data_IF_071035070071
#
_entry.id   IF_071035070071
#
_cell.length_a   1.000
_cell.length_b   1.000
_cell.length_c   1.000
_cell.angle_alpha   90.00
_cell.angle_beta   90.00
_cell.angle_gamma   90.00
#
_symmetry.space_group_name_H-M   'P 1'
#
loop_
_entity.id
_entity.type
_entity.pdbx_description
1 polymer ?
#
# COMPACT_ATOMS: atom_id res chain seq x y z
N UNK A 1 -19.46 -21.39 -0.32
CA UNK A 1 -19.43 -20.34 -1.75
C UNK A 1 -21.03 -18.90 -1.77
N UNK A 2 -19.98 -18.39 -1.19
CA UNK A 2 -21.04 -17.43 -0.95
C UNK A 2 -20.88 -16.84 -2.86
N UNK A 3 -22.54 -16.51 -2.93
CA UNK A 3 -23.15 -16.05 -4.22
C UNK A 3 -23.26 -14.70 -4.18
N UNK A 4 -22.40 -13.94 -4.85
CA UNK A 4 -22.34 -12.58 -4.49
C UNK A 4 -23.06 -11.98 -6.18
N UNK A 5 -23.95 -11.21 -5.78
CA UNK A 5 -25.13 -10.68 -6.91
C UNK A 5 -24.64 -10.24 -8.12
N UNK A 6 -22.74 -9.83 -7.63
CA UNK A 6 -22.83 -8.69 -8.83
C UNK A 6 -21.14 -9.06 -8.55
N UNK A 7 -20.39 -9.11 -9.90
CA UNK A 7 -19.22 -9.78 -9.65
C UNK A 7 -18.20 -8.47 -10.70
N UNK A 8 -17.31 -7.86 -10.08
CA UNK A 8 -16.64 -7.09 -10.86
C UNK A 8 -15.46 -7.03 -10.88
N UNK A 9 -14.33 -6.51 -12.58
CA UNK A 9 -12.81 -6.24 -12.14
C UNK A 9 -12.31 -5.31 -10.89
N UNK A 10 -11.39 -5.94 -9.90
CA UNK A 10 -10.70 -5.85 -8.87
C UNK A 10 -9.24 -5.15 -9.46
N UNK A 11 -8.42 -4.22 -9.32
CA UNK A 11 -7.11 -4.00 -9.80
C UNK A 11 -6.71 -4.48 -8.40
N UNK A 12 -5.26 -5.13 -8.96
CA UNK A 12 -5.07 -6.06 -7.64
C UNK A 12 -3.69 -4.94 -7.17
N UNK A 13 -3.00 -4.09 -7.59
CA UNK A 13 -2.25 -3.40 -7.26
C UNK A 13 -3.00 -1.82 -7.81
N UNK A 14 -3.65 -0.88 -6.81
CA UNK A 14 -4.18 0.33 -7.37
C UNK A 14 -3.66 1.19 -8.45
N UNK A 15 -4.70 1.39 -9.48
CA UNK A 15 -4.60 2.10 -10.96
C UNK A 15 -3.64 3.47 -10.43
N UNK A 16 -4.41 4.05 -9.55
CA UNK A 16 -4.10 5.35 -9.08
C UNK A 16 -2.68 5.24 -8.04
N UNK A 17 -2.43 4.60 -8.22
CA UNK A 17 -0.45 4.63 -7.46
C UNK A 17 0.50 4.11 -8.71
N UNK A 18 0.05 3.80 -9.82
CA UNK A 18 0.91 4.10 -10.66
C UNK A 18 1.89 5.20 -10.82
N UNK A 19 2.89 5.60 -11.07
CA UNK A 19 3.08 7.37 -11.55
C UNK A 19 3.46 7.61 -13.12
N UNK A 20 3.78 8.15 -13.30
CA UNK A 20 3.36 8.91 -15.03
C UNK A 20 4.34 8.22 -15.77
N UNK A 21 5.66 7.96 -15.03
CA UNK A 21 6.79 7.42 -15.61
C UNK A 21 6.69 5.84 -15.91
N UNK A 22 5.75 4.89 -15.25
CA UNK A 22 5.23 4.34 -15.41
C UNK A 22 5.26 3.35 -17.00
N UNK A 23 5.88 2.50 -17.63
CA UNK A 23 6.09 2.21 -18.45
C UNK A 23 4.13 2.16 -19.02
N UNK A 24 3.94 2.76 -20.16
CA UNK A 24 3.02 3.00 -20.89
C UNK A 24 2.04 1.47 -20.91
N UNK A 25 3.03 0.23 -21.64
CA UNK A 25 2.38 -1.05 -21.52
C UNK A 25 2.89 -2.42 -19.98
N UNK A 26 2.47 -1.28 -19.08
CA UNK A 26 2.49 -1.85 -18.06
C UNK A 26 1.58 -2.32 -17.47
N UNK A 27 1.26 -4.29 -17.14
CA UNK A 27 -0.38 -4.68 -17.05
C UNK A 27 -0.56 -4.59 -15.43
N UNK A 28 -1.81 -4.09 -15.76
CA UNK A 28 -2.60 -3.73 -14.41
C UNK A 28 -3.41 -4.63 -14.52
N UNK A 29 -2.93 -5.89 -13.78
CA UNK A 29 -3.72 -6.94 -13.69
C UNK A 29 -4.81 -6.47 -12.78
N UNK A 30 -5.77 -7.40 -13.29
CA UNK A 30 -7.43 -7.52 -12.44
C UNK A 30 -7.59 -8.34 -12.01
N UNK A 31 -8.61 -9.08 -11.03
CA UNK A 31 -8.93 -10.16 -10.69
C UNK A 31 -10.73 -9.87 -10.17
N UNK A 32 -11.60 -11.21 -10.04
CA UNK A 32 -12.67 -11.11 -10.18
C UNK A 32 -12.88 -10.57 -8.84
N UNK A 33 -14.09 -9.58 -7.58
CA UNK A 33 -13.85 -9.23 -7.17
C UNK A 33 -15.31 -9.43 -6.69
N UNK A 34 -16.57 -9.37 -5.95
CA UNK A 34 -17.14 -8.37 -5.57
C UNK A 34 -17.48 -7.40 -5.26
N UNK A 35 -18.62 -6.69 -5.78
CA UNK A 35 -19.11 -5.11 -5.72
C UNK A 35 -18.39 -4.77 -4.43
N UNK A 36 -18.65 -5.37 -3.11
CA UNK A 36 -18.86 -4.91 -1.87
C UNK A 36 -17.96 -5.06 -1.44
N UNK A 37 -16.66 -5.81 -1.89
CA UNK A 37 -15.22 -5.66 -1.87
C UNK A 37 -14.26 -4.78 -2.03
N UNK A 38 -14.55 -4.78 -3.51
CA UNK A 38 -14.44 -3.59 -4.51
C UNK A 38 -14.49 -2.50 -3.59
N UNK A 39 -15.61 -2.23 -3.36
CA UNK A 39 -15.65 -0.63 -3.04
C UNK A 39 -15.34 -0.51 -1.44
N UNK A 40 -15.20 -1.36 -0.33
CA UNK A 40 -14.35 -1.51 1.00
C UNK A 40 -13.08 -0.98 0.57
N UNK A 41 -12.23 -1.99 -0.15
CA UNK A 41 -11.00 -2.11 -0.68
C UNK A 41 -10.81 -0.55 -1.42
N UNK A 42 -11.67 0.15 -2.54
CA UNK A 42 -11.39 1.00 -3.05
C UNK A 42 -11.12 2.56 -1.86
N UNK A 43 -12.31 2.26 -1.07
CA UNK A 43 -12.01 3.18 0.15
C UNK A 43 -10.57 3.38 0.95
N UNK A 44 -9.84 2.21 1.22
CA UNK A 44 -8.88 1.64 2.32
C UNK A 44 -7.64 2.56 1.17
N UNK A 45 -8.12 1.65 -0.37
CA UNK A 45 -6.60 2.72 -1.51
C UNK A 45 -6.49 4.20 -1.23
N UNK A 46 -8.08 4.44 -1.26
CA UNK A 46 -8.29 6.10 -1.53
C UNK A 46 -7.52 6.68 0.10
N UNK A 47 -7.57 6.44 0.86
CA UNK A 47 -7.23 6.37 2.12
C UNK A 47 -5.52 7.04 2.45
N UNK A 48 -4.90 5.10 2.33
CA UNK A 48 -3.48 4.90 2.22
C UNK A 48 -3.13 5.65 1.02
N UNK A 49 -3.57 5.95 -0.21
CA UNK A 49 -2.94 6.66 -1.07
C UNK A 49 -2.70 8.35 -0.52
N UNK A 50 -3.76 8.82 -0.03
CA UNK A 50 -3.80 10.55 0.61
C UNK A 50 -2.59 10.50 1.27
N UNK A 51 -2.39 9.43 2.03
CA UNK A 51 -1.27 9.60 3.95
C UNK A 51 0.23 9.38 2.94
N UNK A 52 -0.06 8.63 1.82
CA UNK A 52 1.49 7.99 1.26
C UNK A 52 2.08 9.08 0.68
N UNK A 53 0.79 9.47 -0.29
CA UNK A 53 1.61 10.46 -1.28
C UNK A 53 2.39 11.76 -0.48
N UNK A 54 1.84 12.30 0.57
CA UNK A 54 2.61 13.29 1.55
C UNK A 54 3.82 13.35 2.08
N UNK A 55 4.17 12.03 2.23
CA UNK A 55 5.67 11.39 2.50
C UNK A 55 6.26 10.91 1.15
N UNK A 56 6.05 11.56 0.39
CA UNK A 56 6.71 11.65 -1.51
C UNK A 56 7.89 11.93 -1.49
N UNK A 57 8.61 11.85 -1.80
CA UNK A 57 9.99 12.97 -2.63
C UNK A 57 9.99 13.75 -3.68
N UNK A 58 9.43 15.37 -3.28
CA UNK A 58 8.90 15.89 -4.53
C UNK A 58 10.02 16.63 -5.27
N UNK A 59 11.22 16.26 -5.20
CA UNK A 59 12.21 16.53 -5.94
C UNK A 59 12.41 15.75 -7.49
N UNK A 60 11.36 14.34 -7.04
CA UNK A 60 10.39 13.64 -8.14
C UNK A 60 9.66 13.84 -9.05
N UNK A 61 9.74 14.62 -10.43
CA UNK A 61 8.48 15.01 -11.11
C UNK A 61 7.05 13.89 -10.68
N UNK A 62 7.63 13.07 -10.82
CA UNK A 62 6.24 11.92 -11.14
C UNK A 62 5.82 11.70 -9.34
N UNK A 63 6.65 12.04 -8.39
CA UNK A 63 5.83 11.72 -7.09
C UNK A 63 5.43 12.96 -6.81
N UNK A 64 6.13 14.10 -7.48
CA UNK A 64 5.21 15.87 -7.33
C UNK A 64 3.58 15.66 -7.69
N UNK A 65 3.99 14.88 -8.77
CA UNK A 65 2.30 15.10 -9.71
C UNK A 65 1.52 14.30 -8.99
N UNK A 66 1.78 12.74 -8.18
CA UNK A 66 1.13 12.16 -7.55
C UNK A 66 0.55 12.85 -5.82
N UNK A 67 1.57 13.84 -5.41
CA UNK A 67 1.45 14.85 -4.07
C UNK A 67 0.77 15.95 -4.35
N UNK A 68 0.50 16.28 -5.38
CA UNK A 68 0.05 17.66 -6.80
C UNK A 68 -1.86 17.39 -6.53
N UNK A 69 -1.91 15.74 -7.18
CA UNK A 69 -3.28 15.55 -7.08
C UNK A 69 -4.13 15.24 -6.45
N UNK A 70 -3.46 14.59 -4.86
CA UNK A 70 -3.77 14.44 -3.81
C UNK A 70 -4.26 15.98 -3.32
N UNK A 71 -3.54 16.80 -3.27
CA UNK A 71 -3.45 17.66 -2.02
C UNK A 71 -4.43 18.32 -2.93
N UNK A 72 -4.72 18.23 -4.44
CA UNK A 72 -6.14 18.97 -5.09
C UNK A 72 -7.27 17.79 -4.56
N UNK A 73 -7.07 16.88 -4.13
CA UNK A 73 -8.18 16.37 -4.18
C UNK A 73 -8.83 16.73 -2.69
N UNK A 74 -7.73 17.18 -1.60
CA UNK A 74 -8.17 17.32 0.13
C UNK A 74 -8.62 18.65 -0.14
N UNK A 75 -8.63 19.58 -1.05
CA UNK A 75 -8.51 20.77 -1.07
C UNK A 75 -9.83 21.53 -1.16
N UNK A 76 -10.38 22.47 0.31
CA UNK A 76 -12.26 22.81 -0.60
C UNK A 76 -12.29 23.45 -1.40
N UNK A 77 -11.27 24.66 -2.28
CA UNK A 77 -11.12 25.73 -2.89
C UNK A 77 -11.66 24.90 -4.21
N UNK A 78 -10.92 23.68 -4.20
CA UNK A 78 -11.27 23.07 -5.71
C UNK A 78 -12.63 22.27 -5.67
N UNK A 79 -13.19 22.15 -5.12
CA UNK A 79 -14.88 21.31 -4.87
C UNK A 79 -15.73 21.99 -5.99
N UNK A 80 -16.55 21.05 -6.77
CA UNK A 80 -16.88 21.33 -7.59
C UNK A 80 -18.92 22.45 -7.19
N UNK A 81 -19.05 21.63 -6.09
CA UNK A 81 -20.26 21.59 -5.44
C UNK A 81 -20.23 21.80 -4.12
N UNK A 82 -20.91 22.09 -3.11
CA UNK A 82 -21.47 21.70 -1.86
C UNK A 82 -21.23 20.97 -1.57
N UNK A 83 -21.61 19.94 -1.83
CA UNK A 83 -21.22 18.58 -1.37
C UNK A 83 -19.57 17.89 -1.94
N UNK A 84 -19.22 18.27 -2.40
CA UNK A 84 -17.44 17.82 -2.84
C UNK A 84 -16.74 18.82 -2.14
N UNK A 85 -17.09 19.64 -1.42
CA UNK A 85 -16.55 20.81 -0.86
C UNK A 85 -16.63 20.24 0.78
N UNK A 86 -17.61 19.65 1.30
CA UNK A 86 -18.21 19.22 2.55
C UNK A 86 -17.20 17.92 3.01
N UNK A 87 -16.81 16.99 1.07
CA UNK A 87 -16.06 15.63 1.03
C UNK A 87 -15.27 16.19 1.39
N UNK A 88 -13.82 17.05 0.48
CA UNK A 88 -12.35 17.37 0.50
C UNK A 88 -12.71 17.92 1.84
N UNK A 89 -13.21 18.90 2.33
CA UNK A 89 -13.41 19.57 3.90
C UNK A 89 -13.38 18.09 5.24
N UNK A 90 -13.89 17.27 4.86
CA UNK A 90 -14.47 16.38 6.20
C UNK A 90 -12.70 15.39 5.61
N UNK A 91 -12.64 14.89 4.69
CA UNK A 91 -10.70 14.44 4.12
C UNK A 91 -10.00 15.17 4.74
N UNK A 92 -9.90 16.01 4.15
CA UNK A 92 -8.93 16.91 5.30
C UNK A 92 -8.47 17.41 6.55
N UNK A 93 -9.77 17.20 7.24
CA UNK A 93 -9.83 17.21 8.72
C UNK A 93 -8.84 15.73 9.15
N UNK A 94 -9.77 15.03 8.53
CA UNK A 94 -9.03 13.37 9.15
C UNK A 94 -7.40 13.56 9.38
N UNK A 95 -7.05 13.97 7.70
CA UNK A 95 -6.00 13.90 7.69
C UNK A 95 -4.61 14.53 8.72
N UNK A 96 -5.37 16.25 8.69
CA UNK A 96 -5.07 16.47 9.47
C UNK A 96 -4.78 16.39 11.09
N UNK A 97 -5.88 15.49 11.12
CA UNK A 97 -5.49 14.71 12.89
C UNK A 97 -4.84 13.64 12.93
N UNK A 98 -4.37 13.52 11.62
CA UNK A 98 -3.53 12.10 11.92
C UNK A 98 -1.78 12.25 11.39
N UNK A 99 -1.78 13.38 11.55
CA UNK A 99 -0.53 14.34 11.61
C UNK A 99 0.15 14.60 12.79
N UNK A 100 1.31 14.21 13.44
CA UNK A 100 1.98 14.18 14.73
C UNK A 100 3.13 15.05 14.06
N UNK A 101 3.79 15.82 15.25
CA UNK A 101 4.89 16.59 15.66
C UNK A 101 5.93 16.05 16.30
N UNK A 102 6.82 15.61 16.39
CA UNK A 102 8.19 15.00 17.18
C UNK A 102 9.79 15.51 17.01
N UNK A 103 9.97 15.65 18.49
CA UNK A 103 11.32 16.40 18.28
C UNK A 103 12.77 14.62 17.41
N UNK A 104 11.73 13.89 17.70
CA UNK A 104 12.89 12.79 17.05
C UNK A 104 12.02 11.75 16.13
N UNK A 105 12.19 10.77 15.03
CA UNK A 105 11.37 9.69 14.22
C UNK A 105 10.73 8.96 15.08
N UNK A 106 9.93 8.64 15.18
CA UNK A 106 8.95 7.47 15.81
C UNK A 106 9.22 6.26 15.00
N UNK A 107 9.57 5.16 15.73
CA UNK A 107 10.18 3.68 15.53
C UNK A 107 9.27 2.97 15.20
N UNK A 108 7.66 3.46 15.34
CA UNK A 108 6.61 2.06 14.71
C UNK A 108 5.39 2.88 14.89
N UNK A 109 4.43 2.21 13.77
CA UNK A 109 3.28 3.01 13.46
C UNK A 109 3.12 4.23 12.47
N UNK A 110 4.17 4.70 12.21
CA UNK A 110 4.56 6.39 11.41
C UNK A 110 5.63 5.98 10.37
N UNK A 111 5.03 6.70 9.92
CA UNK A 111 5.36 6.95 8.24
C UNK A 111 6.43 7.79 8.49
N UNK A 112 7.41 7.56 7.44
CA UNK A 112 8.55 8.79 7.36
C UNK A 112 7.83 9.95 7.52
N UNK A 113 8.53 11.15 7.37
CA UNK A 113 8.03 12.48 7.83
C UNK A 113 8.06 13.47 6.49
N UNK A 114 7.38 14.22 7.16
CA UNK A 114 7.39 15.36 5.57
C UNK A 114 9.19 16.34 6.00
N UNK A 115 9.92 16.23 6.77
CA UNK A 115 11.00 16.56 6.94
C UNK A 115 11.17 17.98 8.39
N UNK A 116 11.63 18.42 8.91
CA UNK A 116 11.89 19.45 9.82
C UNK A 116 11.03 20.75 9.77
N UNK A 117 10.40 21.46 10.53
CA UNK A 117 8.99 22.11 10.50
C UNK A 117 9.57 23.70 10.75
N UNK A 118 11.48 23.75 11.40
CA UNK A 118 12.30 25.24 11.38
C UNK A 118 13.49 24.48 11.59
N UNK A 119 14.33 25.47 10.90
CA UNK A 119 15.71 25.43 10.98
C UNK A 119 16.46 26.07 12.10
N UNK A 120 15.73 27.08 12.71
CA UNK A 120 16.35 27.60 13.66
C UNK A 120 16.44 27.67 15.45
N UNK A 121 15.15 26.41 15.86
CA UNK A 121 15.34 25.96 16.88
C UNK A 121 15.10 24.45 17.17
N UNK A 122 15.19 23.61 17.85
CA UNK A 122 14.73 22.26 17.59
C UNK A 122 14.01 21.63 16.53
N UNK A 123 14.58 20.97 15.47
CA UNK A 123 13.93 20.66 14.27
C UNK A 123 12.56 20.08 14.92
N UNK A 124 11.50 19.73 14.17
CA UNK A 124 10.36 19.19 14.76
C UNK A 124 9.97 18.54 13.26
N UNK A 125 10.07 16.90 13.38
CA UNK A 125 9.75 16.02 12.44
C UNK A 125 7.75 16.12 11.93
N UNK A 126 7.32 16.16 11.33
CA UNK A 126 6.00 15.83 10.88
C UNK A 126 5.75 14.44 10.62
N UNK A 127 5.27 13.81 11.06
CA UNK A 127 4.53 12.19 10.77
C UNK A 127 3.38 12.09 10.95
N UNK A 128 3.28 11.48 9.72
CA UNK A 128 1.67 10.62 9.61
C UNK A 128 1.37 9.46 10.00
N UNK A 129 0.79 8.89 10.94
CA UNK A 129 0.02 7.63 11.62
C UNK A 129 -0.79 7.09 10.41
N UNK A 130 -0.46 6.17 10.00
CA UNK A 130 -1.63 5.08 9.88
C UNK A 130 -2.20 4.06 10.79
N UNK A 131 -3.25 3.53 10.49
CA UNK A 131 -4.22 2.11 11.21
C UNK A 131 -3.24 1.31 10.63
N UNK A 132 -3.08 0.55 11.62
CA UNK A 132 -2.29 -0.93 11.22
C UNK A 132 -3.41 -1.84 10.85
N UNK A 133 -4.65 -1.39 11.10
CA UNK A 133 -5.80 -2.75 10.41
C UNK A 133 -5.47 -2.12 8.90
N UNK A 134 -5.16 -0.95 8.78
CA UNK A 134 -5.51 -0.40 7.36
C UNK A 134 -4.74 -1.26 6.12
N UNK A 135 -3.01 -1.09 7.19
CA UNK A 135 -2.23 -1.73 6.44
C UNK A 135 -2.07 -3.26 6.04
N UNK A 136 -2.84 -3.75 7.11
CA UNK A 136 -2.71 -5.69 7.06
C UNK A 136 -4.00 -5.64 5.90
N UNK A 137 -4.72 -4.95 5.97
CA UNK A 137 -5.78 -5.33 5.02
C UNK A 137 -5.06 -4.95 3.59
N UNK A 138 -4.75 -3.96 3.62
CA UNK A 138 -4.13 -3.80 2.31
C UNK A 138 -3.12 -4.38 1.63
N UNK A 139 -2.31 -5.08 2.93
CA UNK A 139 -1.29 -6.37 2.61
C UNK A 139 -2.07 -7.64 2.02
N UNK A 140 -2.92 -7.93 2.67
CA UNK A 140 -3.82 -9.46 2.54
C UNK A 140 -4.51 -8.69 1.03
N UNK A 141 -4.96 -7.81 0.57
CA UNK A 141 -5.58 -7.52 -0.50
C UNK A 141 -4.53 -7.88 -1.61
N UNK A 142 -3.57 -7.19 -1.44
CA UNK A 142 -2.39 -7.62 -2.56
C UNK A 142 -1.86 -9.04 -2.61
N UNK A 143 -1.68 -9.50 -1.29
CA UNK A 143 -1.30 -10.49 -1.08
C UNK A 143 -2.36 -12.04 -1.81
N UNK A 144 -3.46 -11.89 -1.68
CA UNK A 144 -4.27 -12.39 -2.55
C UNK A 144 -4.30 -12.42 -3.78
N UNK A 145 -4.14 -11.39 -4.79
CA UNK A 145 -4.24 -10.91 -5.77
C UNK A 145 -2.87 -11.27 -6.62
N UNK A 146 -1.76 -10.76 -5.59
CA UNK A 146 -0.56 -11.60 -6.09
C UNK A 146 -0.36 -13.12 -6.78
N UNK A 147 -1.11 -13.61 -5.20
CA UNK A 147 -0.85 -15.08 -5.62
C UNK A 147 -1.44 -15.63 -6.39
N UNK A 148 -2.92 -15.13 -6.66
CA UNK A 148 -3.62 -15.60 -8.02
C UNK A 148 -2.89 -15.60 -8.91
N UNK A 149 -2.51 -14.01 -9.56
CA UNK A 149 -1.90 -13.55 -10.82
C UNK A 149 -0.37 -14.64 -10.61
N UNK A 150 0.33 -14.42 -9.93
CA UNK A 150 1.35 -15.50 -10.45
C UNK A 150 1.50 -16.83 -10.41
N UNK A 151 0.32 -17.37 -9.24
CA UNK A 151 0.51 -19.06 -8.86
C UNK A 151 -0.69 -19.79 -9.43
N UNK A 152 -1.75 -18.70 -9.97
CA UNK A 152 -3.39 -19.22 -10.38
C UNK A 152 -4.26 -20.19 -9.17
N UNK A 153 -3.73 -19.30 -7.92
CA UNK A 153 -4.15 -20.04 -6.25
C UNK A 153 -4.87 -19.43 -6.09
N UNK A 154 -6.11 -19.46 -5.59
CA UNK A 154 -7.25 -18.93 -4.87
C UNK A 154 -6.61 -19.25 -3.40
N UNK A 155 -6.97 -18.21 -2.55
CA UNK A 155 -7.01 -18.19 -1.42
C UNK A 155 -8.08 -18.01 -0.81
N UNK A 156 -8.51 -18.94 0.22
CA UNK A 156 -10.10 -19.44 0.87
C UNK A 156 -9.88 -18.73 2.60
N UNK A 157 -11.15 -18.41 3.26
CA UNK A 157 -10.99 -18.22 4.74
C UNK A 157 -10.36 -19.08 5.22
N UNK A 158 -9.83 -20.48 4.91
CA UNK A 158 -9.24 -21.59 6.02
C UNK A 158 -7.64 -21.41 5.48
N UNK A 159 -7.44 -20.06 4.83
CA UNK A 159 -5.82 -20.24 4.19
C UNK A 159 -5.70 -19.05 5.11
N UNK A 160 -4.07 -19.66 5.62
CA UNK A 160 -3.51 -18.56 6.69
C UNK A 160 -2.68 -17.29 5.76
N UNK A 161 -3.33 -15.86 5.86
CA UNK A 161 -2.46 -14.88 5.57
C UNK A 161 -1.67 -14.00 6.87
N UNK A 162 -0.27 -13.87 7.00
CA UNK A 162 0.08 -12.94 7.92
C UNK A 162 0.68 -11.95 6.83
N UNK A 163 0.39 -10.79 7.51
CA UNK A 163 1.22 -9.36 6.95
C UNK A 163 1.84 -8.62 8.12
N UNK A 164 3.53 -8.51 7.64
CA UNK A 164 4.34 -8.43 8.93
C UNK A 164 4.54 -7.14 8.24
N UNK A 165 4.19 -5.72 9.40
CA UNK A 165 4.92 -4.41 9.31
C UNK A 165 5.82 -4.36 9.46
N UNK A 166 6.99 -3.56 8.54
CA UNK A 166 8.21 -3.94 9.33
C UNK A 166 8.59 -3.32 10.72
N UNK A 167 8.66 -4.04 11.80
CA UNK A 167 9.38 -3.49 12.81
C UNK A 167 10.65 -3.84 13.13
N UNK A 168 11.82 -3.65 13.14
CA UNK A 168 12.75 -3.29 13.12
C UNK A 168 13.79 -4.19 13.95
N UNK A 169 12.89 -5.71 14.34
CA UNK A 169 13.34 -6.95 14.89
C UNK A 169 13.23 -7.90 14.11
N UNK A 170 14.48 -8.60 13.88
CA UNK A 170 15.17 -10.01 13.60
C UNK A 170 14.73 -9.97 11.69
N UNK A 171 14.92 -8.94 11.12
CA UNK A 171 14.77 -8.73 9.72
C UNK A 171 15.77 -9.19 8.83
N UNK A 172 16.93 -9.71 9.47
CA UNK A 172 18.21 -9.68 8.62
C UNK A 172 18.07 -11.08 7.79
N UNK A 173 17.56 -12.11 8.52
CA UNK A 173 17.43 -13.89 8.12
C UNK A 173 16.43 -13.68 7.00
N UNK A 174 15.12 -12.93 6.94
CA UNK A 174 14.24 -13.19 5.65
C UNK A 174 14.64 -11.93 4.90
N UNK A 175 15.27 -10.79 4.76
CA UNK A 175 16.25 -10.34 3.90
C UNK A 175 17.34 -11.19 3.05
N UNK A 176 18.33 -12.17 3.77
CA UNK A 176 19.13 -13.06 3.64
C UNK A 176 18.31 -13.92 2.78
N UNK A 177 17.38 -14.30 3.13
CA UNK A 177 16.58 -15.44 2.11
C UNK A 177 16.22 -14.87 0.73
N UNK A 178 15.55 -13.68 0.66
CA UNK A 178 15.27 -12.95 -0.13
C UNK A 178 16.40 -12.88 -0.91
N UNK A 179 16.81 -12.38 -0.21
CA UNK A 179 18.83 -12.51 -1.55
C UNK A 179 19.22 -12.86 -1.83
N UNK A 180 18.94 -14.17 -1.79
CA UNK A 180 19.24 -15.77 -2.05
C UNK A 180 18.27 -16.54 -3.05
N UNK A 181 17.20 -16.39 -2.76
CA UNK A 181 15.85 -17.33 -3.81
C UNK A 181 14.91 -16.31 -4.02
N UNK A 182 14.76 -15.18 -3.85
CA UNK A 182 13.47 -14.23 -4.15
C UNK A 182 13.36 -14.09 -5.79
N UNK A 183 12.67 -14.42 -6.44
CA UNK A 183 12.15 -14.43 -7.57
C UNK A 183 11.80 -12.38 -7.74
N UNK A 184 12.30 -11.95 -8.44
CA UNK A 184 11.81 -10.04 -8.47
C UNK A 184 10.88 -10.22 -9.62
N UNK A 185 9.89 -9.73 -9.48
CA UNK A 185 8.72 -8.62 -10.81
C UNK A 185 8.86 -7.61 -10.42
N UNK A 186 9.43 -6.92 -11.80
CA UNK A 186 10.15 -5.54 -11.84
C UNK A 186 8.72 -5.07 -13.14
N UNK A 187 7.84 -5.44 -13.13
CA UNK A 187 6.63 -4.67 -14.66
C UNK A 187 6.05 -3.63 -13.58
N UNK A 188 5.98 -3.06 -12.85
CA UNK A 188 4.81 -2.47 -12.11
C UNK A 188 5.73 -0.91 -11.91
N UNK A 189 6.80 -0.48 -12.66
CA UNK A 189 7.90 0.67 -12.41
C UNK A 189 8.72 0.32 -11.61
N UNK A 190 9.84 1.41 -11.51
CA UNK A 190 10.79 1.26 -11.09
C UNK A 190 10.43 1.95 -9.44
N UNK A 191 9.35 2.32 -8.70
CA UNK A 191 8.83 2.77 -7.78
C UNK A 191 7.62 1.40 -6.77
N UNK A 192 8.06 0.25 -7.37
CA UNK A 192 7.00 -1.04 -6.80
C UNK A 192 7.96 -1.82 -6.96
N UNK A 193 8.37 -2.75 -5.70
CA UNK A 193 8.87 -3.83 -6.13
C UNK A 193 8.39 -5.18 -5.83
N UNK A 194 8.08 -6.06 -6.05
CA UNK A 194 7.23 -7.04 -5.68
C UNK A 194 8.33 -8.65 -5.41
N UNK A 195 8.98 -8.80 -4.24
CA UNK A 195 9.88 -10.11 -4.60
C UNK A 195 9.31 -10.96 -3.91
N UNK A 196 8.73 -12.20 -4.10
CA UNK A 196 8.22 -13.52 -4.01
C UNK A 196 9.49 -14.55 -3.56
N UNK A 197 9.18 -15.97 -2.78
CA UNK A 197 9.64 -16.78 -2.67
C UNK A 197 8.46 -17.83 -2.57
N UNK A 198 8.66 -19.31 -3.04
CA UNK A 198 7.44 -20.12 -2.96
C UNK A 198 8.03 -21.35 -2.66
N UNK A 199 7.36 -21.71 -1.55
CA UNK A 199 8.20 -23.66 -1.42
C UNK A 199 6.50 -24.01 -1.43
N UNK A 200 6.97 -25.57 -1.71
CA UNK A 200 5.66 -26.35 -1.69
C UNK A 200 6.33 -27.72 -1.23
N UNK A 201 5.08 -28.57 -0.78
CA UNK A 201 5.64 -29.87 -0.08
C UNK A 201 4.14 -30.60 -1.06
N UNK A 202 4.06 -32.07 0.14
CA UNK A 202 2.83 -33.06 -0.78
C UNK A 202 1.62 -32.19 0.28
N UNK A 203 2.06 -31.90 1.28
CA UNK A 203 0.54 -31.05 1.74
C UNK A 203 0.55 -29.75 1.80
N UNK A 204 1.29 -28.76 1.98
CA UNK A 204 1.45 -27.40 1.67
C UNK A 204 1.82 -26.78 0.58
N UNK A 205 1.33 -25.15 0.77
CA UNK A 205 2.04 -24.39 -0.39
C UNK A 205 2.63 -23.55 0.05
N UNK A 206 3.82 -23.17 0.46
CA UNK A 206 4.53 -21.61 1.32
C UNK A 206 4.58 -20.35 0.43
N UNK A 207 4.12 -19.26 0.16
CA UNK A 207 4.15 -18.28 0.12
C UNK A 207 4.80 -17.38 0.80
N UNK A 208 5.91 -16.46 0.78
CA UNK A 208 6.56 -15.76 1.02
C UNK A 208 6.69 -14.16 0.31
N UNK A 209 6.00 -12.79 0.71
CA UNK A 209 6.11 -11.42 -0.20
C UNK A 209 6.69 -10.94 0.60
N UNK A 210 7.72 -10.01 -0.46
CA UNK A 210 7.90 -8.71 -0.05
C UNK A 210 7.19 -7.47 -0.90
N UNK A 211 7.19 -6.58 -0.41
CA UNK A 211 6.71 -5.31 -1.16
C UNK A 211 7.11 -4.03 -1.16
N UNK A 212 7.69 -3.33 -1.72
CA UNK A 212 8.40 -2.12 -1.13
C UNK A 212 7.40 -0.93 -2.06
N UNK A 213 6.87 -0.24 -1.86
CA UNK A 213 5.88 0.84 -2.75
C UNK A 213 6.67 2.02 -2.09
N UNK A 214 7.20 2.64 -3.12
CA UNK A 214 8.09 3.97 -3.29
C UNK A 214 8.66 4.52 -2.64
N UNK A 215 9.05 3.17 -1.76
CA UNK A 215 10.69 3.40 -0.84
C UNK A 215 9.87 3.70 0.47
N UNK A 216 8.53 4.29 0.41
CA UNK A 216 7.59 4.57 1.91
C UNK A 216 7.01 3.10 2.57
N UNK A 217 6.49 2.74 2.01
CA UNK A 217 5.78 1.40 2.47
C UNK A 217 6.52 0.31 2.18
N UNK A 218 6.90 -0.64 3.19
CA UNK A 218 7.64 -2.13 3.00
C UNK A 218 6.78 -2.90 4.47
N UNK A 219 6.42 -4.10 3.89
CA UNK A 219 6.27 -4.84 3.94
C UNK A 219 6.06 -6.50 3.65
N UNK A 220 6.22 -7.49 4.95
CA UNK A 220 6.18 -8.66 3.99
C UNK A 220 4.72 -9.06 4.38
N UNK A 221 4.79 -10.15 3.52
CA UNK A 221 3.26 -11.25 3.64
C UNK A 221 3.78 -12.71 3.49
N UNK A 222 2.95 -13.66 4.14
CA UNK A 222 3.30 -15.25 4.51
C UNK A 222 1.67 -15.40 4.24
N UNK A 223 1.97 -16.46 3.08
CA UNK A 223 1.06 -17.32 2.58
C UNK A 223 1.24 -18.67 3.36
N UNK A 224 0.34 -19.30 3.84
CA UNK A 224 0.52 -20.46 4.28
C UNK A 224 -1.18 -21.15 3.59
N UNK A 225 -1.01 -22.33 2.70
CA UNK A 225 -2.10 -22.92 1.98
C UNK A 225 -2.31 -24.50 1.82
N UNK A 226 -3.09 -24.86 2.83
CA UNK A 226 -3.61 -26.51 2.43
C UNK A 226 -3.69 -26.95 1.14
N UNK A 227 -3.14 -28.18 0.46
CA UNK A 227 -3.60 -29.03 -0.52
C UNK A 227 -5.02 -29.67 -0.60
#
# INVERSE_FOLDING_TARGET
MDYFDSITNDHVFPKSWYLRSAPKNIEKWQVPSCAQCNNIYSKLEEELLTHLALCLNTKNNDEKNIQRNILRSITPEYGKNAKDVNSRTKKRKKLLADISFFKEIPSYGILPNFGPTTKIVLPEYRTIRISPINLEKFGEKLTKGFTYIFYNLLINKTDEIQVIIHENRNINFVKELFQKFAYKHNNLGNSIIIERIKTEDNTEINILYYFNIWQKLQFYSYVKKMK
#
